data_IF_691620291376
#
_entry.id   IF_691620291376
#
_cell.length_a   1.000
_cell.length_b   1.000
_cell.length_c   1.000
_cell.angle_alpha   90.00
_cell.angle_beta   90.00
_cell.angle_gamma   90.00
#
_symmetry.space_group_name_H-M   'P 1'
#
loop_
_entity.id
_entity.type
_entity.pdbx_description
1 polymer ?
#
# COMPACT_ATOMS: atom_id res chain seq x y z
N UNK A 1 -4.66 22.02 24.27
CA UNK A 1 -3.49 21.23 24.07
C UNK A 1 -3.11 21.76 22.59
N UNK A 2 -1.97 22.31 22.49
CA UNK A 2 -1.24 22.76 20.92
C UNK A 2 -1.74 22.52 19.66
N UNK A 3 -2.32 23.38 18.63
CA UNK A 3 -2.72 22.87 17.18
C UNK A 3 -1.57 22.19 16.84
N UNK A 4 -0.58 22.44 16.84
CA UNK A 4 0.32 22.00 16.54
C UNK A 4 0.75 20.48 17.25
N UNK A 5 0.52 20.02 18.31
CA UNK A 5 0.67 19.09 18.78
C UNK A 5 -0.17 17.69 18.66
N UNK A 6 -1.77 18.41 18.41
CA UNK A 6 -3.03 17.53 17.57
C UNK A 6 -2.37 17.78 16.00
N UNK A 7 -1.43 18.03 14.90
CA UNK A 7 -1.33 18.23 13.91
C UNK A 7 -0.08 17.22 13.83
N UNK A 8 0.72 17.15 14.59
CA UNK A 8 1.58 15.91 14.82
C UNK A 8 1.36 14.26 15.28
N UNK A 9 0.07 14.45 16.35
CA UNK A 9 -0.54 13.42 16.41
C UNK A 9 -1.23 12.70 15.22
N UNK A 10 -1.70 13.91 14.36
CA UNK A 10 -2.62 13.07 13.37
C UNK A 10 -1.40 12.58 12.08
N UNK A 11 -0.17 13.05 12.17
CA UNK A 11 0.83 13.13 10.91
C UNK A 11 1.00 11.55 11.64
N UNK A 12 1.65 11.25 12.21
CA UNK A 12 2.21 9.72 13.39
C UNK A 12 0.79 8.82 13.20
N UNK A 13 -0.67 9.28 13.13
CA UNK A 13 -1.47 8.22 12.59
C UNK A 13 -1.76 8.20 11.18
N UNK A 14 -1.21 8.46 10.34
CA UNK A 14 -1.38 8.43 9.16
C UNK A 14 -0.29 8.13 8.45
N UNK A 15 1.16 8.00 9.35
CA UNK A 15 2.27 7.43 9.05
C UNK A 15 2.45 5.65 9.11
N UNK A 16 1.44 5.71 10.37
CA UNK A 16 1.40 4.09 10.55
C UNK A 16 0.47 3.51 9.90
N UNK A 17 -0.85 3.96 9.29
CA UNK A 17 -1.86 3.58 8.66
C UNK A 17 -0.89 3.23 6.59
N UNK A 18 -0.35 4.38 6.24
CA UNK A 18 0.70 4.20 5.01
C UNK A 18 1.62 3.09 5.16
N UNK A 19 2.15 2.65 6.36
CA UNK A 19 2.68 2.09 6.88
C UNK A 19 2.30 0.68 6.30
N UNK A 20 1.00 0.23 7.37
CA UNK A 20 0.23 -0.80 7.29
C UNK A 20 -0.24 -1.21 5.57
N UNK A 21 -0.49 0.04 4.87
CA UNK A 21 -0.39 -0.11 3.35
C UNK A 21 0.49 -0.44 2.41
N UNK A 22 1.83 -0.01 3.02
CA UNK A 22 3.20 -0.70 2.46
C UNK A 22 3.07 -2.12 2.12
N UNK A 23 2.88 -2.37 3.68
CA UNK A 23 2.79 -4.08 4.07
C UNK A 23 1.87 -4.59 3.36
N UNK A 24 1.36 -4.67 3.21
CA UNK A 24 -0.22 -5.20 2.47
C UNK A 24 0.67 -5.32 0.82
N UNK A 25 0.64 -4.16 0.27
CA UNK A 25 0.94 -3.99 -1.10
C UNK A 25 2.28 -4.97 -1.29
N UNK A 26 3.08 -4.97 -0.43
CA UNK A 26 4.52 -6.17 -0.54
C UNK A 26 3.94 -7.55 -0.99
N UNK A 27 3.09 -7.67 0.39
CA UNK A 27 1.89 -9.12 0.25
C UNK A 27 1.52 -9.21 -0.71
N UNK A 28 0.80 -8.44 -1.75
CA UNK A 28 -0.06 -8.27 -3.29
C UNK A 28 0.61 -8.88 -3.85
N UNK A 29 2.24 -8.29 -4.30
CA UNK A 29 3.04 -8.48 -4.84
C UNK A 29 3.58 -9.78 -4.96
N UNK A 30 4.01 -10.33 -3.38
CA UNK A 30 4.58 -11.94 -3.44
C UNK A 30 3.73 -12.57 -3.88
N UNK A 31 2.18 -12.80 -3.85
CA UNK A 31 1.40 -13.63 -4.12
C UNK A 31 1.13 -13.72 -5.49
N UNK A 32 0.52 -12.64 -6.22
CA UNK A 32 0.86 -12.26 -7.61
C UNK A 32 1.79 -12.97 -8.31
N UNK A 33 3.11 -12.87 -8.14
CA UNK A 33 4.37 -13.03 -8.03
C UNK A 33 4.49 -14.73 -8.48
N UNK A 34 3.97 -15.38 -6.80
CA UNK A 34 4.33 -16.29 -6.66
C UNK A 34 2.83 -17.30 -7.62
N UNK A 35 1.69 -16.74 -7.97
CA UNK A 35 0.44 -17.03 -8.84
C UNK A 35 1.01 -17.29 -10.40
N UNK A 36 1.79 -15.95 -11.49
CA UNK A 36 2.34 -15.78 -12.33
C UNK A 36 3.69 -16.17 -12.69
N UNK A 37 4.21 -16.32 -12.36
CA UNK A 37 6.04 -16.22 -12.21
C UNK A 37 6.26 -17.56 -12.87
N UNK A 38 6.55 -17.69 -14.36
CA UNK A 38 6.79 -19.00 -15.27
C UNK A 38 7.99 -19.84 -15.03
N UNK A 39 9.14 -18.50 -13.84
CA UNK A 39 10.23 -19.45 -13.43
C UNK A 39 10.22 -20.11 -12.63
N UNK A 40 8.81 -19.55 -11.67
CA UNK A 40 8.67 -20.24 -10.18
C UNK A 40 7.72 -21.32 -10.91
N UNK A 41 6.70 -21.13 -11.61
CA UNK A 41 5.83 -22.30 -11.91
C UNK A 41 6.42 -23.53 -13.47
N UNK A 42 6.91 -24.42 -13.16
CA UNK A 42 6.99 -24.97 -14.26
C UNK A 42 6.34 -25.46 -15.17
N UNK A 43 4.93 -25.58 -15.02
CA UNK A 43 3.41 -25.67 -15.91
C UNK A 43 2.81 -24.76 -16.10
N UNK A 44 2.87 -24.28 -17.45
CA UNK A 44 1.58 -23.12 -17.79
C UNK A 44 0.09 -23.29 -17.59
N UNK A 45 0.18 -24.39 -17.10
CA UNK A 45 -1.62 -25.00 -16.75
C UNK A 45 -1.66 -24.51 -14.83
N UNK A 46 -0.67 -24.54 -14.08
CA UNK A 46 -0.86 -24.46 -12.99
C UNK A 46 -0.74 -22.98 -12.84
N UNK A 47 -0.67 -21.74 -13.48
CA UNK A 47 -1.09 -20.44 -13.38
C UNK A 47 -2.47 -19.89 -12.88
N UNK A 48 -2.18 -19.59 -11.57
CA UNK A 48 -3.48 -19.23 -10.69
C UNK A 48 -3.96 -17.81 -11.37
N UNK A 49 -4.62 -17.46 -12.63
CA UNK A 49 -4.45 -16.05 -13.58
C UNK A 49 -5.92 -15.88 -12.88
N UNK A 50 -6.64 -15.72 -12.67
CA UNK A 50 -7.82 -15.56 -12.35
C UNK A 50 -7.67 -14.99 -10.72
N UNK A 51 -7.05 -15.83 -9.96
CA UNK A 51 -6.77 -15.49 -8.74
C UNK A 51 -5.69 -14.23 -8.65
N UNK A 52 -4.81 -14.64 -9.25
CA UNK A 52 -3.97 -13.05 -9.40
C UNK A 52 -4.50 -11.63 -9.94
N UNK A 53 -5.54 -12.25 -10.75
CA UNK A 53 -6.19 -10.55 -11.34
C UNK A 53 -6.95 -10.04 -10.29
N UNK A 54 -7.72 -11.07 -9.27
CA UNK A 54 -8.14 -10.34 -8.20
C UNK A 54 -6.79 -9.87 -7.36
N UNK A 55 -6.07 -10.11 -6.93
CA UNK A 55 -5.35 -9.48 -6.20
C UNK A 55 -4.17 -8.38 -6.53
N UNK A 56 -4.53 -8.18 -8.18
CA UNK A 56 -4.27 -7.26 -8.83
C UNK A 56 -5.20 -5.90 -8.62
N UNK A 57 -6.69 -6.26 -8.78
CA UNK A 57 -7.67 -5.18 -8.82
C UNK A 57 -7.40 -4.86 -7.24
N UNK A 58 -7.10 -5.43 -5.89
CA UNK A 58 -7.25 -4.98 -4.35
C UNK A 58 -5.21 -4.12 -4.21
N UNK A 59 -4.56 -4.96 -5.16
CA UNK A 59 -3.02 -4.04 -5.01
C UNK A 59 -3.45 -2.44 -5.60
N UNK A 60 -4.45 -2.46 -6.83
CA UNK A 60 -4.88 -1.28 -7.37
C UNK A 60 -5.89 -0.56 -6.37
N UNK A 61 -6.65 -0.97 -5.74
CA UNK A 61 -7.34 -0.14 -4.54
C UNK A 61 -6.09 0.12 -3.20
N UNK A 62 -5.30 -0.47 -2.73
CA UNK A 62 -4.41 -0.25 -1.78
C UNK A 62 -3.27 0.63 -2.12
N UNK A 63 -2.74 0.80 -3.38
CA UNK A 63 -1.98 1.79 -3.87
C UNK A 63 -2.85 3.41 -4.22
N UNK A 64 -4.06 2.83 -5.37
CA UNK A 64 -4.61 4.43 -4.38
C UNK A 64 -5.09 4.97 -3.41
N UNK A 65 -5.20 4.63 -2.20
CA UNK A 65 -5.31 4.67 -0.85
C UNK A 65 -4.09 5.25 -0.28
N UNK A 66 -2.97 4.80 -0.64
CA UNK A 66 -1.18 5.24 -0.27
C UNK A 66 -1.12 6.02 -0.53
N UNK A 67 -1.60 6.21 -1.55
CA UNK A 67 -1.15 7.59 -2.76
C UNK A 67 -1.85 8.98 -1.79
N UNK A 68 -3.41 8.92 -1.58
CA UNK A 68 -4.16 9.54 -0.65
C UNK A 68 -3.52 9.76 0.19
N UNK A 69 -3.26 9.19 1.58
CA UNK A 69 -2.41 9.10 2.52
C UNK A 69 -1.00 9.97 2.59
N UNK A 70 -0.58 9.34 1.68
CA UNK A 70 0.70 10.39 1.03
C UNK A 70 0.78 12.23 1.06
N UNK A 71 -0.41 12.17 0.14
CA UNK A 71 -0.53 13.27 0.05
C UNK A 71 -1.10 14.04 1.25
N UNK A 72 -1.82 13.55 2.10
CA UNK A 72 -2.46 14.19 3.20
C UNK A 72 -1.13 14.15 4.33
N UNK A 73 -0.37 13.64 3.98
CA UNK A 73 1.00 13.49 5.09
C UNK A 73 1.70 14.82 4.58
N UNK A 74 1.92 14.83 3.37
CA UNK A 74 2.47 16.05 2.50
C UNK A 74 2.11 17.19 3.46
N UNK A 75 0.80 17.50 2.98
CA UNK A 75 -0.10 18.85 3.45
C UNK A 75 0.30 19.04 5.01
N UNK A 76 -0.04 18.08 5.66
CA UNK A 76 0.37 17.91 7.24
C UNK A 76 2.16 18.71 7.48
N UNK A 77 2.97 17.85 6.92
CA UNK A 77 4.74 18.40 6.75
C UNK A 77 4.57 19.83 6.71
N UNK A 78 3.92 20.25 5.51
CA UNK A 78 3.77 21.63 5.43
C UNK A 78 3.94 22.67 5.70
N UNK A 79 2.02 21.98 6.84
CA UNK A 79 1.68 23.24 7.84
C UNK A 79 2.68 22.78 9.18
N UNK A 80 3.72 21.82 8.69
CA UNK A 80 4.70 21.81 10.34
C UNK A 80 5.76 22.39 10.10
N UNK A 81 5.81 23.01 8.63
CA UNK A 81 7.24 23.65 8.42
C UNK A 81 8.51 22.45 8.17
N UNK A 82 7.54 21.68 7.67
CA UNK A 82 8.94 20.16 7.34
C UNK A 82 8.41 19.75 5.91
#
# INVERSE_FOLDING_TARGET
MSERLMMEGKKIGLDREAQALRYRIEGLCTLIRGQLNTALIPHHEDLQISEAAAHMDELVMAQAELLSLISQIRKLEAALGR
#
